data_IF_656485426351
#
_entry.id   IF_656485426351
#
_cell.length_a   1.000
_cell.length_b   1.000
_cell.length_c   1.000
_cell.angle_alpha   90.00
_cell.angle_beta   90.00
_cell.angle_gamma   90.00
#
_symmetry.space_group_name_H-M   'P 1'
#
loop_
_entity.id
_entity.type
_entity.pdbx_description
1 polymer ?
#
# COMPACT_ATOMS: atom_id res chain seq x y z
N UNK A 1 22.89 -63.37 52.61
CA UNK A 1 23.20 -61.41 52.83
C UNK A 1 22.52 -60.97 51.68
N UNK A 2 21.17 -60.63 52.15
CA UNK A 2 20.43 -60.46 50.98
C UNK A 2 20.49 -58.53 51.12
N UNK A 3 21.05 -57.67 50.47
CA UNK A 3 21.12 -56.33 50.92
C UNK A 3 19.89 -55.96 49.84
N UNK A 4 18.99 -55.11 50.77
CA UNK A 4 17.87 -54.49 50.44
C UNK A 4 18.71 -52.82 49.51
N UNK A 5 18.31 -52.71 48.32
CA UNK A 5 17.92 -51.48 47.62
C UNK A 5 16.73 -50.50 47.93
N UNK A 6 16.99 -49.33 49.17
CA UNK A 6 15.98 -48.46 48.98
C UNK A 6 15.41 -47.94 47.61
N UNK A 7 14.50 -47.63 46.72
CA UNK A 7 13.93 -46.97 46.22
C UNK A 7 14.32 -45.48 46.71
N UNK A 8 14.33 -44.22 46.19
CA UNK A 8 13.99 -42.95 46.60
C UNK A 8 12.73 -42.84 45.70
N UNK A 9 11.69 -42.35 46.05
CA UNK A 9 10.26 -42.11 45.32
C UNK A 9 9.75 -40.77 46.29
N UNK A 10 10.50 -39.98 46.13
CA UNK A 10 9.94 -38.26 46.32
C UNK A 10 9.58 -37.66 44.91
N UNK A 11 8.32 -38.13 44.36
CA UNK A 11 8.22 -37.47 43.21
C UNK A 11 7.40 -35.77 43.67
N UNK A 12 7.45 -34.84 43.42
CA UNK A 12 6.30 -33.52 44.14
C UNK A 12 5.48 -33.31 42.85
N UNK A 13 4.47 -34.29 42.54
CA UNK A 13 3.58 -33.84 41.56
C UNK A 13 3.02 -32.73 41.06
N UNK A 14 2.77 -31.75 42.30
CA UNK A 14 2.56 -30.48 42.49
C UNK A 14 3.49 -29.64 41.61
N UNK A 15 4.85 -29.45 41.68
CA UNK A 15 6.04 -28.78 41.10
C UNK A 15 5.76 -29.51 39.41
N UNK A 16 5.55 -30.68 38.74
CA UNK A 16 5.42 -31.07 37.53
C UNK A 16 3.97 -30.06 37.13
N UNK A 17 3.18 -30.12 38.07
CA UNK A 17 1.56 -29.44 37.51
C UNK A 17 1.54 -28.24 37.18
N UNK A 18 2.29 -27.42 38.09
CA UNK A 18 2.87 -26.01 37.92
C UNK A 18 3.51 -25.50 36.88
N UNK A 19 4.31 -26.59 36.59
CA UNK A 19 5.51 -25.89 35.24
C UNK A 19 4.72 -26.35 33.65
N UNK A 20 3.86 -27.53 34.01
CA UNK A 20 3.17 -27.63 32.68
C UNK A 20 1.81 -26.37 32.39
N UNK A 21 1.27 -26.18 33.79
CA UNK A 21 0.29 -25.09 33.65
C UNK A 21 0.96 -23.94 33.15
N UNK A 22 2.04 -23.27 33.47
CA UNK A 22 2.69 -22.36 33.19
C UNK A 22 3.27 -21.65 31.97
N UNK A 23 3.86 -23.27 30.83
CA UNK A 23 4.18 -23.26 30.06
C UNK A 23 2.41 -23.52 29.27
N UNK A 24 2.03 -23.92 29.60
CA UNK A 24 0.34 -23.56 28.79
C UNK A 24 -0.19 -21.87 28.97
N UNK A 25 -0.06 -21.69 29.44
CA UNK A 25 -0.20 -20.27 30.43
C UNK A 25 0.47 -18.98 29.19
N UNK A 26 1.88 -19.59 29.11
CA UNK A 26 3.00 -19.09 28.29
C UNK A 26 2.70 -19.10 26.78
N UNK A 27 2.01 -20.24 26.07
CA UNK A 27 1.99 -20.54 24.80
C UNK A 27 0.87 -20.05 24.76
N UNK A 28 -0.64 -20.26 25.30
CA UNK A 28 -1.63 -19.08 25.13
C UNK A 28 -1.31 -17.93 25.06
N UNK A 29 -0.84 -17.50 25.72
CA UNK A 29 -0.34 -15.88 26.10
C UNK A 29 0.33 -15.46 24.49
N UNK A 30 1.74 -16.09 24.17
CA UNK A 30 2.16 -15.79 23.15
C UNK A 30 1.56 -15.90 21.82
N UNK A 31 0.25 -16.95 21.71
CA UNK A 31 -0.82 -17.30 20.69
C UNK A 31 -1.57 -16.26 20.74
N UNK A 32 -2.24 -15.44 21.91
CA UNK A 32 -3.13 -14.55 21.52
C UNK A 32 -2.59 -13.31 21.14
N UNK A 33 -1.37 -12.93 21.62
CA UNK A 33 -0.15 -11.56 21.88
C UNK A 33 0.15 -11.73 20.15
N UNK A 34 0.56 -13.36 19.40
CA UNK A 34 0.47 -13.48 17.97
C UNK A 34 -0.59 -13.12 16.85
N UNK A 35 -1.63 -13.42 17.74
CA UNK A 35 -2.97 -13.35 17.14
C UNK A 35 -3.44 -11.64 17.37
N UNK A 36 -3.45 -11.27 18.36
CA UNK A 36 -3.90 -9.43 18.72
C UNK A 36 -2.85 -8.67 18.31
N UNK A 37 -0.93 -8.98 18.14
CA UNK A 37 -0.10 -8.06 17.90
C UNK A 37 0.49 -8.40 17.00
N UNK A 38 0.94 -9.80 16.51
CA UNK A 38 1.64 -10.20 15.76
C UNK A 38 1.54 -9.89 14.28
N UNK A 39 2.85 -8.33 13.76
CA UNK A 39 2.86 -8.01 12.69
C UNK A 39 2.51 -9.40 11.53
N UNK A 40 0.83 -8.81 11.08
CA UNK A 40 0.79 -9.77 10.10
C UNK A 40 1.47 -9.11 8.65
N UNK A 41 2.36 -10.20 8.35
CA UNK A 41 3.43 -10.04 7.12
C UNK A 41 2.30 -9.61 6.24
N UNK A 42 1.83 -8.82 5.14
CA UNK A 42 0.93 -8.90 4.29
C UNK A 42 1.45 -9.16 3.27
N UNK A 43 1.04 -10.65 3.19
CA UNK A 43 1.89 -11.55 1.99
C UNK A 43 1.03 -10.62 0.28
N UNK A 44 2.10 -9.89 0.34
CA UNK A 44 1.55 -8.85 -0.89
C UNK A 44 1.37 -9.77 -2.42
N UNK A 45 0.20 -10.11 -2.98
CA UNK A 45 0.06 -11.10 -3.82
C UNK A 45 0.50 -9.88 -5.15
N UNK A 46 1.60 -10.15 -5.70
CA UNK A 46 2.44 -9.58 -6.47
C UNK A 46 1.79 -10.74 -7.71
N UNK A 47 0.58 -10.06 -8.75
CA UNK A 47 0.20 -11.08 -9.93
C UNK A 47 -1.14 -10.30 -10.24
N UNK A 48 -1.48 -10.60 -11.94
CA UNK A 48 -2.61 -10.15 -12.19
C UNK A 48 -3.47 -10.92 -11.85
N UNK A 49 -5.00 -10.54 -11.21
CA UNK A 49 -5.70 -11.13 -10.53
C UNK A 49 -6.53 -11.73 -11.89
N UNK A 50 -7.35 -12.98 -11.83
CA UNK A 50 -8.35 -13.51 -12.76
C UNK A 50 -9.24 -12.76 -12.42
N UNK A 51 -9.82 -12.83 -14.03
CA UNK A 51 -11.54 -11.97 -14.37
C UNK A 51 -12.09 -12.45 -15.33
N UNK A 52 -13.29 -12.66 -15.29
CA UNK A 52 -14.36 -13.40 -15.97
C UNK A 52 -13.73 -13.20 -17.43
N UNK A 53 -14.03 -13.95 -18.20
CA UNK A 53 -13.60 -14.23 -19.72
C UNK A 53 -14.91 -13.74 -20.52
N UNK A 54 -14.63 -13.28 -21.31
CA UNK A 54 -15.75 -12.98 -22.34
C UNK A 54 -15.72 -13.99 -23.54
N UNK A 55 -16.75 -14.36 -24.02
CA UNK A 55 -16.95 -14.91 -25.38
C UNK A 55 -17.43 -13.90 -26.08
N UNK A 56 -16.47 -14.52 -27.26
CA UNK A 56 -16.79 -13.13 -28.77
C UNK A 56 -17.81 -13.92 -29.02
N UNK A 57 -18.91 -12.61 -30.16
CA UNK A 57 -19.86 -13.01 -31.46
C UNK A 57 -18.89 -13.27 -32.57
N UNK A 58 -19.72 -13.41 -33.52
CA UNK A 58 -19.27 -13.61 -34.68
C UNK A 58 -18.73 -12.53 -35.16
N UNK A 59 -19.29 -11.47 -35.07
CA UNK A 59 -18.74 -9.84 -35.73
C UNK A 59 -17.78 -9.58 -34.43
N UNK A 60 -17.55 -9.68 -33.39
CA UNK A 60 -16.70 -9.30 -32.56
C UNK A 60 -15.30 -9.44 -32.41
N UNK A 61 -14.42 -8.48 -32.22
CA UNK A 61 -12.50 -9.06 -32.12
C UNK A 61 -12.58 -9.31 -30.24
N UNK A 62 -11.78 -9.95 -29.76
CA UNK A 62 -11.95 -10.09 -28.46
C UNK A 62 -10.44 -9.43 -28.25
N UNK A 63 -9.99 -8.31 -27.24
CA UNK A 63 -9.22 -8.29 -27.04
C UNK A 63 -8.96 -8.40 -25.07
N UNK A 64 -8.20 -8.63 -24.82
CA UNK A 64 -7.25 -8.63 -23.20
C UNK A 64 -6.57 -7.92 -23.24
N UNK A 65 -6.61 -7.23 -21.54
CA UNK A 65 -6.06 -6.40 -21.21
C UNK A 65 -4.18 -6.97 -20.84
N UNK A 66 -3.34 -6.84 -21.63
CA UNK A 66 -2.05 -6.78 -21.05
C UNK A 66 -2.09 -5.96 -20.00
N UNK A 67 -1.37 -6.91 -18.79
CA UNK A 67 -0.97 -6.44 -17.64
C UNK A 67 0.56 -5.65 -17.56
N UNK A 68 1.45 -5.51 -18.54
CA UNK A 68 2.45 -5.43 -18.77
C UNK A 68 2.74 -3.84 -19.10
N UNK A 69 1.54 -3.16 -20.01
CA UNK A 69 1.35 -2.05 -20.40
C UNK A 69 0.28 -1.62 -20.19
N UNK A 70 -0.21 -2.00 -18.70
CA UNK A 70 -1.66 -1.34 -18.09
C UNK A 70 -1.25 -0.97 -17.09
N UNK A 71 -1.86 0.27 -16.64
CA UNK A 71 -1.88 0.67 -15.18
C UNK A 71 -3.19 1.64 -14.92
N UNK A 72 -3.18 1.32 -13.44
CA UNK A 72 -4.60 2.27 -12.79
C UNK A 72 -3.21 3.08 -11.83
N UNK A 73 -3.63 4.27 -11.58
CA UNK A 73 -3.10 5.07 -10.87
C UNK A 73 -4.63 6.03 -9.80
N UNK A 74 -4.33 6.18 -8.85
CA UNK A 74 -5.03 7.08 -7.87
C UNK A 74 -3.95 8.23 -8.02
N UNK A 75 -5.10 9.16 -7.27
CA UNK A 75 -4.53 10.68 -6.87
C UNK A 75 -5.46 11.26 -5.70
N UNK A 76 -5.07 11.40 -4.83
CA UNK A 76 -5.78 12.37 -3.22
C UNK A 76 -5.09 13.00 -2.94
N UNK A 77 -5.93 13.84 -2.62
CA UNK A 77 -5.24 15.25 -1.87
C UNK A 77 -5.23 15.01 -0.52
N UNK A 78 -3.95 15.27 -0.02
CA UNK A 78 -3.86 14.89 1.49
C UNK A 78 -3.00 16.39 2.07
N UNK A 79 -3.10 16.51 3.42
CA UNK A 79 -2.39 17.11 4.56
C UNK A 79 -1.45 16.32 5.23
N UNK A 80 -0.24 16.98 5.02
CA UNK A 80 0.56 15.72 5.79
C UNK A 80 1.47 17.03 6.85
N UNK A 81 1.52 16.99 8.07
CA UNK A 81 2.18 18.32 8.89
C UNK A 81 1.96 19.96 8.43
N UNK A 82 0.52 19.88 8.04
CA UNK A 82 -0.19 21.32 7.65
C UNK A 82 -0.37 21.52 6.68
N UNK A 83 0.86 21.41 5.34
CA UNK A 83 1.15 21.21 4.02
C UNK A 83 0.06 20.28 3.29
N UNK A 84 -0.34 20.75 2.22
CA UNK A 84 -1.03 19.82 1.19
C UNK A 84 -0.06 19.24 -0.23
N UNK A 85 -0.23 18.12 -0.32
CA UNK A 85 0.13 17.53 -0.94
C UNK A 85 -0.58 16.68 -2.21
N UNK A 86 -0.23 15.72 -2.57
CA UNK A 86 -1.06 14.89 -3.40
C UNK A 86 -0.11 13.45 -3.36
N UNK A 87 -1.23 12.53 -2.75
CA UNK A 87 -0.80 11.09 -2.73
C UNK A 87 -1.19 10.72 -3.78
N UNK A 88 -0.04 9.73 -4.65
CA UNK A 88 0.27 9.13 -6.20
C UNK A 88 0.69 7.78 -5.70
N UNK A 89 -0.64 6.71 -5.91
CA UNK A 89 -0.03 5.42 -6.04
C UNK A 89 -0.76 4.54 -7.43
N UNK A 90 0.01 3.70 -7.42
CA UNK A 90 -0.26 2.73 -8.59
C UNK A 90 -0.34 1.09 -8.46
N UNK A 91 -1.10 0.86 -9.48
CA UNK A 91 -0.74 -0.97 -9.94
C UNK A 91 -0.82 -1.28 -10.97
N UNK A 92 -0.61 -2.40 -11.44
CA UNK A 92 -0.87 -3.43 -12.76
C UNK A 92 -1.23 -4.31 -12.58
N UNK A 93 -1.41 -4.57 -11.70
CA UNK A 93 -2.12 -5.72 -11.46
C UNK A 93 -3.86 -5.54 -11.93
N UNK A 94 -3.92 -5.59 -13.05
CA UNK A 94 -4.87 -5.42 -13.87
C UNK A 94 -5.36 -6.55 -14.90
N UNK A 95 -6.62 -7.34 -14.95
CA UNK A 95 -7.11 -8.15 -16.03
C UNK A 95 -8.52 -7.97 -16.22
N UNK A 96 -8.87 -7.88 -17.28
CA UNK A 96 -10.64 -7.97 -18.29
C UNK A 96 -10.23 -8.31 -19.49
N UNK A 97 -11.42 -8.37 -20.18
CA UNK A 97 -11.61 -8.75 -21.79
C UNK A 97 -13.05 -7.52 -22.27
N UNK A 98 -12.09 -7.10 -23.72
CA UNK A 98 -13.23 -6.51 -24.61
C UNK A 98 -13.16 -7.08 -25.72
N UNK A 99 -14.62 -7.37 -25.81
CA UNK A 99 -15.48 -8.14 -27.00
C UNK A 99 -15.57 -6.16 -28.23
N UNK A 100 -14.88 -6.25 -28.82
CA UNK A 100 -15.14 -4.99 -30.03
C UNK A 100 -15.59 -5.15 -31.29
N UNK A 101 -16.26 -4.55 -31.73
CA UNK A 101 -17.60 -4.57 -32.87
C UNK A 101 -16.96 -3.31 -33.79
N UNK A 102 -15.93 -3.59 -34.60
CA UNK A 102 -15.36 -2.58 -35.36
C UNK A 102 -16.33 -1.92 -36.48
N UNK A 103 -17.34 -2.33 -36.65
CA UNK A 103 -18.26 -2.21 -37.62
C UNK A 103 -19.77 -1.68 -37.73
N UNK A 104 -20.25 -1.94 -35.71
CA UNK A 104 -20.92 -1.51 -35.02
C UNK A 104 -20.51 -1.61 -33.61
N UNK A 105 -20.01 -0.27 -33.27
CA UNK A 105 -19.30 -0.48 -32.08
C UNK A 105 -20.13 -0.15 -30.86
N UNK A 106 -21.16 0.17 -30.42
CA UNK A 106 -22.59 0.29 -29.42
C UNK A 106 -22.88 -1.16 -29.55
N UNK A 107 -22.58 -2.46 -30.44
CA UNK A 107 -22.64 -3.64 -29.74
C UNK A 107 -21.30 -4.01 -28.60
N UNK A 108 -20.40 -3.42 -29.05
CA UNK A 108 -19.28 -3.60 -28.19
C UNK A 108 -19.32 -3.89 -26.59
N UNK A 109 -18.82 -4.86 -26.13
CA UNK A 109 -19.00 -4.97 -24.75
C UNK A 109 -17.77 -4.99 -23.51
N UNK A 110 -17.64 -4.72 -22.16
CA UNK A 110 -16.53 -4.75 -21.98
C UNK A 110 -16.68 -6.21 -20.29
N UNK A 111 -16.12 -6.66 -20.72
CA UNK A 111 -16.36 -7.56 -19.21
C UNK A 111 -15.71 -6.92 -17.94
N UNK A 112 -15.87 -7.50 -16.63
CA UNK A 112 -15.40 -7.38 -15.94
C UNK A 112 -13.68 -6.91 -15.39
N UNK A 113 -13.86 -5.91 -15.09
CA UNK A 113 -12.46 -5.84 -14.94
C UNK A 113 -11.82 -5.29 -13.55
N UNK A 114 -11.16 -6.59 -13.27
CA UNK A 114 -10.60 -6.60 -12.05
C UNK A 114 -9.38 -6.22 -11.60
N UNK A 115 -9.16 -5.57 -10.19
CA UNK A 115 -7.77 -4.50 -10.22
C UNK A 115 -7.48 -5.45 -8.48
N UNK A 116 -6.17 -5.87 -8.66
CA UNK A 116 -5.41 -6.51 -7.76
C UNK A 116 -4.98 -4.96 -6.87
N UNK A 117 -5.71 -5.21 -5.66
CA UNK A 117 -5.14 -3.78 -4.98
C UNK A 117 -4.21 -4.08 -3.53
N UNK A 118 -3.62 -5.31 -3.43
CA UNK A 118 -2.62 -6.06 -2.57
C UNK A 118 -1.53 -5.15 -3.11
N UNK A 119 -1.03 -4.69 -4.36
CA UNK A 119 0.14 -4.17 -5.23
C UNK A 119 -0.49 -2.61 -5.51
N UNK A 120 -0.82 -2.17 -4.65
CA UNK A 120 -1.02 -0.37 -4.76
C UNK A 120 0.39 0.03 -4.26
N UNK A 121 1.22 0.82 -4.83
CA UNK A 121 2.72 1.46 -4.15
C UNK A 121 2.18 2.70 -4.41
N UNK A 122 2.74 3.41 -3.50
CA UNK A 122 3.27 5.03 -4.11
C UNK A 122 4.85 5.22 -3.49
N UNK A 123 4.82 6.35 -3.23
CA UNK A 123 6.33 7.11 -2.89
C UNK A 123 6.48 6.88 -1.81
N UNK A 124 5.39 6.42 -0.56
CA UNK A 124 5.48 6.18 0.89
C UNK A 124 5.33 4.89 1.29
N UNK A 125 6.45 3.77 1.64
CA UNK A 125 5.77 2.56 2.29
C UNK A 125 5.06 2.31 3.29
N UNK A 126 4.85 3.64 4.15
CA UNK A 126 4.08 3.74 5.58
C UNK A 126 2.80 4.01 4.89
N UNK A 127 2.23 4.68 3.76
CA UNK A 127 1.21 5.35 3.69
C UNK A 127 0.65 3.65 2.88
N UNK A 128 1.64 3.31 1.91
CA UNK A 128 1.22 1.99 1.77
C UNK A 128 0.18 0.56 2.07
N UNK A 129 1.18 0.58 3.19
CA UNK A 129 1.32 -0.29 4.70
C UNK A 129 -0.26 -0.74 5.13
N UNK A 130 -0.47 1.19 5.17
CA UNK A 130 -1.85 1.60 5.92
C UNK A 130 -2.85 1.63 5.34
N UNK A 131 -2.93 1.93 3.92
CA UNK A 131 -3.75 1.91 2.93
C UNK A 131 -4.21 0.41 2.21
N UNK A 132 -3.22 -0.47 2.04
CA UNK A 132 -3.64 -1.90 2.06
C UNK A 132 -4.23 -2.72 3.47
N UNK A 133 -3.58 -2.64 4.52
CA UNK A 133 -4.04 -3.15 5.51
C UNK A 133 -5.30 -2.59 6.73
N UNK A 134 -5.16 -1.42 6.61
CA UNK A 134 -6.03 -0.55 7.85
C UNK A 134 -7.73 -0.08 6.83
N UNK A 135 -7.48 0.22 5.51
CA UNK A 135 -8.88 0.86 4.79
C UNK A 135 -8.93 0.30 4.12
N UNK A 136 -8.02 -0.64 3.20
CA UNK A 136 -8.85 -1.91 2.06
C UNK A 136 -8.73 -3.06 2.55
N UNK A 137 -7.99 -2.91 3.52
CA UNK A 137 -7.72 -4.92 4.65
C UNK A 137 -7.70 -5.70 3.10
N UNK A 138 -6.59 -5.74 2.64
CA UNK A 138 -6.25 -6.22 1.09
C UNK A 138 -6.10 -7.47 1.67
N UNK A 139 -5.78 -8.01 3.09
CA UNK A 139 -5.70 -9.51 2.65
C UNK A 139 -6.64 -10.43 3.42
N UNK A 140 -8.34 -10.01 2.99
CA UNK A 140 -9.28 -10.43 2.98
C UNK A 140 -10.14 -9.92 1.65
N UNK A 141 -9.98 -9.13 1.18
CA UNK A 141 -10.31 -8.13 -0.07
C UNK A 141 -9.08 -8.16 -1.11
N UNK A 142 -8.08 -8.74 -1.55
CA UNK A 142 -7.60 -8.72 -2.48
C UNK A 142 -7.72 -8.01 -3.77
N UNK A 143 -8.50 -7.72 -4.08
CA UNK A 143 -9.24 -7.15 -5.40
C UNK A 143 -10.35 -6.53 -5.67
N UNK A 144 -10.28 -4.76 -6.60
CA UNK A 144 -11.74 -4.45 -6.59
C UNK A 144 -11.88 -4.62 -8.17
N UNK A 145 -13.49 -4.43 -7.98
CA UNK A 145 -14.15 -5.26 -9.68
C UNK A 145 -14.87 -4.35 -10.08
N UNK A 146 -14.79 -3.12 -11.21
CA UNK A 146 -15.86 -2.79 -11.81
C UNK A 146 -16.24 -3.61 -13.14
N UNK A 147 -17.74 -3.56 -12.93
CA UNK A 147 -18.49 -4.37 -14.11
C UNK A 147 -19.35 -3.25 -14.75
N UNK A 148 -18.80 -3.03 -15.91
CA UNK A 148 -19.54 -2.41 -16.92
C UNK A 148 -20.77 -2.46 -17.17
N UNK A 149 -21.96 -1.23 -17.30
CA UNK A 149 -23.18 -1.68 -17.82
C UNK A 149 -23.63 -0.87 -19.09
N UNK A 150 -22.68 0.07 -19.65
CA UNK A 150 -23.34 0.98 -20.18
C UNK A 150 -22.29 1.49 -21.42
N UNK A 151 -22.16 1.50 -22.19
CA UNK A 151 -21.18 2.36 -23.12
C UNK A 151 -22.15 3.24 -24.09
N UNK A 152 -21.67 4.73 -23.91
CA UNK A 152 -21.92 5.67 -24.21
C UNK A 152 -21.12 6.50 -25.18
N UNK A 153 -21.45 7.33 -26.36
CA UNK A 153 -20.89 8.40 -27.49
C UNK A 153 -19.58 7.23 -28.37
N UNK A 154 -20.47 6.38 -28.44
CA UNK A 154 -18.95 5.17 -29.00
C UNK A 154 -19.65 5.58 -30.87
N UNK A 155 -18.61 5.92 -31.82
CA UNK A 155 -19.05 6.07 -33.02
C UNK A 155 -19.91 5.37 -34.06
N UNK A 156 -20.56 5.82 -35.24
CA UNK A 156 -20.65 4.68 -35.99
C UNK A 156 -20.02 3.48 -36.42
N UNK A 157 -18.76 4.00 -36.77
CA UNK A 157 -17.57 2.43 -36.81
C UNK A 157 -16.16 3.26 -36.52
N UNK A 158 -15.72 2.25 -36.09
CA UNK A 158 -14.27 2.43 -35.04
C UNK A 158 -13.49 2.40 -36.70
N UNK A 159 -12.23 3.47 -37.00
CA UNK A 159 -11.34 3.44 -38.06
C UNK A 159 -10.00 3.06 -37.22
N UNK A 160 -8.88 2.81 -37.57
CA UNK A 160 -7.67 2.47 -37.21
C UNK A 160 -6.95 3.98 -37.11
N UNK A 161 -5.85 3.88 -35.93
CA UNK A 161 -5.37 4.91 -35.45
C UNK A 161 -6.45 6.28 -34.71
N UNK A 162 -7.51 6.28 -34.80
CA UNK A 162 -8.36 7.65 -34.23
C UNK A 162 -8.49 7.12 -33.40
N UNK A 163 -8.76 8.37 -32.43
CA UNK A 163 -9.03 8.41 -31.03
C UNK A 163 -10.59 8.76 -30.86
N UNK A 164 -11.59 7.92 -30.13
CA UNK A 164 -13.00 8.14 -29.79
C UNK A 164 -12.96 8.08 -28.44
N UNK A 165 -13.85 9.23 -27.81
CA UNK A 165 -14.27 9.72 -26.95
C UNK A 165 -15.70 8.65 -26.55
N UNK A 166 -15.33 8.24 -25.06
CA UNK A 166 -16.95 7.79 -24.94
C UNK A 166 -17.34 7.91 -23.05
N UNK A 167 -17.78 7.08 -23.27
CA UNK A 167 -18.16 7.00 -21.72
C UNK A 167 -18.51 5.79 -21.25
N UNK A 168 -17.67 4.85 -20.28
CA UNK A 168 -18.33 3.93 -19.69
C UNK A 168 -19.17 3.57 -18.47
N UNK A 169 -20.40 3.36 -17.91
CA UNK A 169 -21.06 3.39 -16.81
C UNK A 169 -21.15 1.68 -16.73
N UNK A 170 -20.51 1.65 -15.16
CA UNK A 170 -20.86 0.31 -14.06
C UNK A 170 -21.08 0.28 -12.79
N UNK A 171 -20.64 -0.56 -11.94
CA UNK A 171 -20.36 -0.66 -10.70
C UNK A 171 -19.03 -1.05 -10.52
N UNK A 172 -18.72 -0.26 -9.15
CA UNK A 172 -17.34 -0.40 -8.88
C UNK A 172 -17.85 -1.49 -7.43
N UNK A 173 -17.44 -2.18 -7.36
CA UNK A 173 -16.73 -2.45 -6.23
C UNK A 173 -15.38 -2.76 -5.35
N UNK A 174 -15.64 -2.59 -4.40
CA UNK A 174 -14.93 -2.06 -3.55
C UNK A 174 -14.54 -2.86 -1.90
N UNK A 175 -14.31 -3.80 -1.66
CA UNK A 175 -14.49 -4.96 -0.19
C UNK A 175 -15.47 -5.32 -0.80
N UNK A 176 -16.71 -4.66 0.49
CA UNK A 176 -18.07 -5.56 0.18
C UNK A 176 -19.49 -4.23 -0.12
N UNK A 177 -18.32 -2.70 -0.78
CA UNK A 177 -19.30 -1.85 -1.20
C UNK A 177 -19.48 -1.59 -2.65
N UNK A 178 -20.63 -1.91 -3.25
CA UNK A 178 -20.40 -2.06 -4.48
C UNK A 178 -21.52 -0.35 -4.81
N UNK A 179 -20.79 0.66 -5.72
CA UNK A 179 -21.92 1.74 -6.00
C UNK A 179 -21.42 1.82 -7.18
N UNK A 180 -22.11 2.62 -8.33
CA UNK A 180 -21.57 3.15 -9.51
C UNK A 180 -20.77 4.11 -9.57
N UNK A 181 -20.20 3.81 -10.69
CA UNK A 181 -18.80 4.98 -11.69
C UNK A 181 -19.19 4.78 -12.37
N UNK A 182 -19.10 6.28 -13.29
CA UNK A 182 -19.19 6.53 -14.87
C UNK A 182 -17.47 7.01 -15.13
N UNK A 183 -17.18 6.29 -15.78
CA UNK A 183 -15.43 6.47 -16.18
C UNK A 183 -15.67 7.62 -17.90
N UNK A 184 -14.94 8.85 -18.24
CA UNK A 184 -14.84 9.07 -19.33
C UNK A 184 -13.61 8.25 -19.66
N UNK A 185 -13.73 8.40 -20.97
CA UNK A 185 -12.37 7.66 -22.02
C UNK A 185 -12.43 7.89 -23.35
N UNK A 186 -11.40 7.63 -23.76
CA UNK A 186 -10.56 7.61 -25.11
C UNK A 186 -10.21 6.23 -25.35
N UNK A 187 -10.60 5.32 -26.51
CA UNK A 187 -10.12 4.46 -27.00
C UNK A 187 -9.89 4.30 -28.45
N UNK A 188 -8.61 4.19 -28.91
CA UNK A 188 -7.83 4.21 -29.68
C UNK A 188 -7.76 2.31 -30.75
N UNK A 189 -7.82 2.00 -31.71
CA UNK A 189 -7.64 1.00 -32.19
C UNK A 189 -6.25 0.98 -33.36
N UNK A 190 -4.90 0.20 -32.78
CA UNK A 190 -4.62 0.28 -33.28
C UNK A 190 -3.69 -1.24 -33.83
N UNK A 191 -3.92 -1.42 -35.01
CA UNK A 191 -3.71 -2.77 -35.66
C UNK A 191 -4.28 -3.82 -34.56
N UNK A 192 -3.53 -4.63 -33.89
CA UNK A 192 -4.33 -5.83 -32.89
C UNK A 192 -4.21 -5.29 -31.64
N UNK A 193 -3.90 -3.97 -31.20
CA UNK A 193 -4.00 -3.65 -29.80
C UNK A 193 -4.88 -1.95 -29.70
N UNK A 194 -5.43 -2.27 -29.05
CA UNK A 194 -6.47 -1.40 -28.26
C UNK A 194 -6.27 -0.45 -26.91
N UNK A 195 -5.89 0.65 -27.32
CA UNK A 195 -5.81 1.76 -26.48
C UNK A 195 -7.11 2.36 -25.81
N UNK A 196 -6.84 2.28 -24.07
CA UNK A 196 -7.99 3.29 -23.35
C UNK A 196 -7.61 3.45 -22.24
N UNK A 197 -7.42 5.07 -22.34
CA UNK A 197 -7.65 6.12 -20.94
C UNK A 197 -8.50 6.16 -20.65
N UNK A 198 -9.07 5.81 -19.39
CA UNK A 198 -10.10 6.22 -19.20
C UNK A 198 -9.86 6.99 -17.31
N UNK A 199 -10.84 7.94 -16.87
CA UNK A 199 -10.76 9.00 -15.85
C UNK A 199 -12.29 8.25 -15.04
N UNK A 200 -12.32 8.54 -13.31
CA UNK A 200 -13.41 8.90 -12.56
C UNK A 200 -12.77 9.17 -11.39
N UNK A 201 -13.52 9.72 -10.68
CA UNK A 201 -13.59 10.26 -9.02
C UNK A 201 -14.46 9.40 -8.17
N UNK A 202 -14.35 8.94 -7.14
CA UNK A 202 -15.01 8.18 -6.43
C UNK A 202 -14.94 8.92 -5.28
N UNK A 203 -16.28 9.39 -4.21
CA UNK A 203 -15.83 9.48 -2.62
C UNK A 203 -15.07 8.11 -1.81
N UNK A 204 -14.03 8.34 -1.08
CA UNK A 204 -13.30 7.41 -0.20
C UNK A 204 -14.21 7.12 0.96
N UNK A 205 -15.31 8.18 1.09
CA UNK A 205 -16.82 7.50 2.42
C UNK A 205 -17.30 6.89 2.13
N UNK A 206 -17.86 6.74 0.61
CA UNK A 206 -18.92 5.90 0.32
C UNK A 206 -18.35 4.86 0.03
N UNK A 207 -17.29 4.53 0.16
CA UNK A 207 -16.96 2.91 -0.06
C UNK A 207 -16.15 2.19 1.35
N UNK A 208 -16.33 3.07 2.76
CA UNK A 208 -15.61 2.67 3.97
C UNK A 208 -14.39 2.97 3.82
N UNK A 209 -13.37 3.32 2.71
CA UNK A 209 -11.93 3.43 2.89
C UNK A 209 -11.24 5.17 3.06
N UNK A 210 -11.78 5.85 3.41
CA UNK A 210 -11.36 6.80 4.01
C UNK A 210 -12.63 8.06 3.74
N UNK A 211 -12.19 9.13 4.21
CA UNK A 211 -10.93 10.14 4.38
C UNK A 211 -10.02 9.45 5.49
N UNK A 212 -8.89 9.16 5.06
CA UNK A 212 -7.63 9.23 6.28
C UNK A 212 -7.69 10.12 6.70
N UNK A 213 -7.36 9.92 8.19
CA UNK A 213 -7.38 11.02 9.48
C UNK A 213 -6.62 10.00 10.61
N UNK A 214 -5.24 10.67 10.16
CA UNK A 214 -4.51 10.24 11.46
C UNK A 214 -4.34 11.60 12.32
N UNK A 215 -4.43 12.05 13.29
CA UNK A 215 -4.85 12.70 14.26
C UNK A 215 -3.98 14.01 14.12
N UNK A 216 -3.28 15.00 13.81
CA UNK A 216 -2.56 15.61 13.31
C UNK A 216 -1.58 15.54 12.97
N UNK A 217 -1.25 14.73 12.47
CA UNK A 217 -0.51 14.37 11.08
C UNK A 217 -1.03 14.17 10.07
N UNK A 218 -1.39 13.53 9.62
CA UNK A 218 -1.88 13.22 7.94
C UNK A 218 -4.01 13.10 7.87
N UNK A 219 -4.33 14.16 6.73
CA UNK A 219 -5.40 14.29 6.89
C UNK A 219 -5.69 13.99 5.30
N UNK A 220 -6.20 13.08 4.93
CA UNK A 220 -6.38 12.31 2.85
C UNK A 220 -7.73 13.82 2.68
N UNK A 221 -8.24 13.99 1.81
CA UNK A 221 -9.63 14.58 1.06
C UNK A 221 -10.54 13.34 0.76
N UNK A 222 -11.74 13.68 0.65
CA UNK A 222 -12.95 12.59 0.19
C UNK A 222 -12.82 11.97 -1.07
N UNK A 223 -12.20 12.74 -1.81
CA UNK A 223 -11.95 12.16 -3.42
C UNK A 223 -10.93 12.03 -3.86
N UNK A 224 -11.24 10.84 -4.77
CA UNK A 224 -10.15 9.82 -5.69
C UNK A 224 -9.83 9.98 -6.47
N UNK A 225 -9.19 10.37 -7.46
CA UNK A 225 -9.11 10.71 -9.09
C UNK A 225 -8.53 9.29 -9.44
N UNK A 226 -9.56 8.39 -10.22
CA UNK A 226 -8.80 7.22 -10.83
C UNK A 226 -8.14 7.00 -12.21
N UNK A 227 -7.10 6.68 -12.40
CA UNK A 227 -6.82 6.87 -13.88
C UNK A 227 -6.38 5.71 -14.34
N UNK A 228 -7.34 4.93 -15.40
CA UNK A 228 -6.65 4.13 -16.32
C UNK A 228 -6.25 3.84 -17.43
N UNK A 229 -4.62 3.67 -17.66
CA UNK A 229 -4.59 3.57 -18.83
C UNK A 229 -3.98 1.67 -18.97
N UNK A 230 -4.97 1.80 -20.51
CA UNK A 230 -4.94 0.07 -20.34
C UNK A 230 -4.38 0.02 -22.09
N UNK A 231 -3.54 -1.27 -22.26
CA UNK A 231 -3.65 -1.86 -22.85
C UNK A 231 -4.26 -2.95 -23.59
N UNK A 232 -4.80 -3.58 -24.22
CA UNK A 232 -5.39 -4.90 -24.45
C UNK A 232 -4.84 -5.41 -25.87
N UNK A 233 -4.56 -6.29 -25.85
CA UNK A 233 -3.93 -6.98 -27.60
C UNK A 233 -5.88 -8.51 -27.98
N UNK A 234 -5.11 -8.62 -28.94
CA UNK A 234 -5.79 -9.48 -29.28
C UNK A 234 -6.01 -10.86 -29.09
N UNK A 235 -7.07 -11.55 -28.45
CA UNK A 235 -6.52 -12.74 -27.30
C UNK A 235 -6.19 -13.66 -28.19
N UNK A 236 -6.26 -13.78 -29.52
CA UNK A 236 -5.64 -14.74 -30.47
C UNK A 236 -3.53 -14.78 -30.31
N UNK A 237 -3.44 -13.25 -30.13
CA UNK A 237 -2.14 -12.98 -30.08
C UNK A 237 -1.66 -13.08 -28.61
N UNK A 238 -2.40 -13.15 -27.45
CA UNK A 238 -2.07 -13.28 -25.70
C UNK A 238 -1.42 -14.32 -25.65
N UNK A 239 -0.11 -13.93 -24.76
CA UNK A 239 0.60 -15.10 -23.93
C UNK A 239 0.41 -15.05 -22.26
N UNK A 240 0.08 -16.09 -21.95
CA UNK A 240 0.85 -15.91 -20.49
C UNK A 240 1.76 -14.92 -19.58
N UNK A 241 2.73 -14.49 -20.68
CA UNK A 241 3.96 -14.03 -19.97
C UNK A 241 3.41 -12.07 -19.99
N UNK A 242 2.08 -11.65 -20.67
CA UNK A 242 1.65 -10.74 -20.79
C UNK A 242 1.00 -10.41 -19.32
N UNK A 243 0.83 -11.65 -18.96
CA UNK A 243 0.09 -11.37 -17.56
C UNK A 243 0.45 -11.27 -15.87
N UNK A 244 2.04 -11.29 -16.63
CA UNK A 244 2.95 -11.09 -15.43
C UNK A 244 3.46 -9.87 -14.95
N UNK A 245 2.60 -9.11 -14.25
CA UNK A 245 2.44 -7.26 -13.87
C UNK A 245 2.87 -7.36 -12.84
N UNK A 246 4.60 -8.05 -12.57
CA UNK A 246 5.48 -7.86 -10.99
C UNK A 246 6.03 -5.98 -11.55
N UNK A 247 5.00 -5.09 -10.48
CA UNK A 247 5.87 -3.87 -10.42
C UNK A 247 7.23 -4.10 -9.61
N UNK A 248 8.28 -3.79 -10.12
CA UNK A 248 9.88 -3.94 -9.15
C UNK A 248 9.04 -3.25 -8.00
N UNK A 249 8.97 -3.49 -6.95
CA UNK A 249 9.28 -3.38 -5.58
C UNK A 249 10.04 -1.70 -5.62
N UNK A 250 10.13 -0.77 -5.49
CA UNK A 250 10.40 0.63 -5.46
C UNK A 250 11.63 0.12 -4.87
N UNK A 251 13.41 0.13 -5.66
CA UNK A 251 14.03 -0.58 -5.17
C UNK A 251 14.81 1.28 -4.60
N UNK A 252 15.04 0.70 -3.03
CA UNK A 252 15.56 1.82 -2.40
C UNK A 252 16.93 2.33 -3.04
N UNK A 253 16.77 3.62 -3.69
CA UNK A 253 18.02 4.36 -4.23
C UNK A 253 19.40 3.83 -3.94
N UNK A 254 19.97 3.44 -4.73
CA UNK A 254 21.03 2.65 -4.58
C UNK A 254 22.22 3.82 -3.34
N UNK A 255 22.69 2.96 -2.45
CA UNK A 255 23.35 4.18 -1.43
C UNK A 255 24.70 5.17 -2.13
N UNK A 256 24.53 6.37 -2.23
CA UNK A 256 25.79 7.29 -2.49
C UNK A 256 26.79 7.13 -1.47
N UNK A 257 28.16 7.50 -1.84
CA UNK A 257 28.91 7.24 -1.09
C UNK A 257 29.17 8.50 0.45
N UNK A 258 27.48 9.38 0.05
CA UNK A 258 27.60 10.26 0.89
C UNK A 258 26.37 10.23 1.75
N UNK A 259 26.04 9.11 1.99
CA UNK A 259 24.62 8.84 2.71
C UNK A 259 24.87 8.75 4.27
N UNK A 260 24.15 9.39 5.29
CA UNK A 260 24.80 9.26 6.24
C UNK A 260 24.64 8.29 7.10
N UNK A 261 25.04 7.59 7.85
CA UNK A 261 25.41 6.42 8.60
C UNK A 261 24.17 6.54 9.53
N UNK A 262 23.67 5.49 9.45
CA UNK A 262 22.03 5.43 10.52
C UNK A 262 22.93 4.77 12.13
N UNK A 263 23.81 4.22 12.33
CA UNK A 263 24.28 3.94 13.30
C UNK A 263 25.08 5.26 13.85
N UNK A 264 25.61 5.70 13.47
CA UNK A 264 26.70 6.90 14.08
C UNK A 264 25.67 8.45 13.90
N UNK A 265 24.74 8.50 12.82
CA UNK A 265 24.23 9.70 12.68
C UNK A 265 22.83 9.79 13.06
N UNK A 266 22.02 8.81 12.56
CA UNK A 266 20.27 8.91 11.95
C UNK A 266 20.02 8.55 13.80
N UNK A 267 20.55 7.26 14.38
CA UNK A 267 20.33 6.31 15.44
C UNK A 267 19.99 7.59 16.77
N UNK A 268 21.55 8.03 16.95
CA UNK A 268 21.74 9.26 18.03
C UNK A 268 20.56 10.13 18.54
N UNK A 269 19.91 10.39 16.97
CA UNK A 269 19.28 11.35 17.01
C UNK A 269 17.92 11.00 17.20
N UNK A 270 17.33 9.74 16.81
CA UNK A 270 16.20 9.09 17.16
C UNK A 270 16.20 8.31 18.81
N UNK A 271 16.97 7.97 19.26
CA UNK A 271 16.59 7.70 20.84
C UNK A 271 16.56 8.83 21.78
N UNK A 272 17.59 9.90 20.92
CA UNK A 272 17.43 11.39 21.89
C UNK A 272 15.91 12.26 21.94
N UNK A 273 15.57 12.13 20.76
CA UNK A 273 14.58 12.75 20.22
C UNK A 273 12.93 12.17 19.60
N UNK A 274 13.47 10.83 19.61
CA UNK A 274 12.12 10.26 19.31
C UNK A 274 11.49 9.48 19.63
N UNK A 275 12.42 8.23 20.25
CA UNK A 275 12.22 7.57 21.10
C UNK A 275 11.23 7.46 22.69
N UNK A 276 12.34 8.27 23.45
CA UNK A 276 10.83 8.28 24.58
C UNK A 276 9.32 8.34 24.37
N UNK A 277 9.18 8.62 23.36
CA UNK A 277 7.74 9.02 22.45
C UNK A 277 6.72 7.80 22.22
N UNK A 278 7.56 7.00 21.31
CA UNK A 278 7.55 6.42 20.31
C UNK A 278 8.06 4.69 20.27
N UNK A 279 8.44 3.91 21.61
CA UNK A 279 8.47 2.82 22.13
C UNK A 279 6.98 1.99 22.37
N UNK A 280 7.34 1.14 22.13
CA UNK A 280 5.94 0.50 22.91
C UNK A 280 5.16 1.20 24.46
N UNK A 281 4.04 0.93 23.98
CA UNK A 281 3.01 1.59 25.11
C UNK A 281 3.12 3.23 25.16
N UNK A 282 3.86 3.83 24.69
CA UNK A 282 4.42 5.37 24.61
C UNK A 282 3.14 5.87 24.43
N UNK A 283 3.07 7.38 24.41
CA UNK A 283 2.28 8.30 23.67
C UNK A 283 1.95 8.33 22.20
N UNK A 284 3.06 8.45 21.72
CA UNK A 284 3.41 8.41 20.33
C UNK A 284 3.17 6.65 19.42
N UNK A 285 3.56 5.63 20.67
CA UNK A 285 3.34 4.13 19.78
C UNK A 285 2.21 4.03 19.36
N UNK A 286 0.88 4.90 19.06
CA UNK A 286 -0.38 4.26 18.39
C UNK A 286 -0.30 4.87 17.01
N UNK A 287 0.35 5.79 16.73
CA UNK A 287 0.90 6.31 15.39
C UNK A 287 1.51 5.53 14.75
N UNK A 288 3.32 5.51 15.05
CA UNK A 288 4.27 4.42 14.85
C UNK A 288 4.83 4.29 15.78
N UNK A 289 5.57 2.78 16.02
CA UNK A 289 6.16 2.22 16.65
C UNK A 289 8.00 2.99 16.46
N UNK A 290 8.99 3.04 17.13
CA UNK A 290 10.28 3.36 16.55
C UNK A 290 11.19 2.65 17.83
N UNK A 291 11.23 1.24 18.09
CA UNK A 291 11.94 0.20 18.63
C UNK A 291 13.15 -0.01 18.36
N UNK A 292 13.34 -0.65 16.90
CA UNK A 292 14.48 -0.92 16.39
C UNK A 292 15.08 0.10 14.73
N UNK A 293 16.13 -0.83 14.40
CA UNK A 293 16.50 -0.13 12.70
C UNK A 293 15.75 -0.48 12.00
N UNK A 294 14.74 -1.13 11.64
CA UNK A 294 14.07 -1.77 10.70
C UNK A 294 12.46 -0.85 10.75
N UNK A 295 12.14 -0.23 12.34
CA UNK A 295 10.90 0.31 12.07
C UNK A 295 11.48 1.90 11.26
N UNK A 296 12.44 2.44 11.67
CA UNK A 296 13.19 3.75 11.00
C UNK A 296 13.28 3.66 10.09
N UNK A 297 13.91 2.56 9.08
CA UNK A 297 13.56 2.40 7.76
C UNK A 297 12.34 2.37 7.23
N UNK A 298 11.17 1.16 7.80
CA UNK A 298 9.57 1.40 7.13
C UNK A 298 9.17 3.01 7.18
N UNK A 299 9.94 3.80 8.52
CA UNK A 299 8.75 5.54 8.40
C UNK A 299 9.70 6.38 7.80
N UNK A 300 10.94 6.45 7.07
CA UNK A 300 12.02 7.34 6.54
C UNK A 300 11.66 8.25 6.39
N UNK A 301 10.90 7.88 5.43
CA UNK A 301 10.13 9.06 4.45
C UNK A 301 9.00 10.01 5.27
N UNK A 302 8.17 9.15 5.77
CA UNK A 302 7.18 10.15 6.69
C UNK A 302 8.64 11.57 7.77
N UNK A 303 9.43 10.35 8.67
CA UNK A 303 10.43 10.49 9.34
C UNK A 303 10.96 12.56 9.10
N UNK A 304 11.11 12.31 7.77
CA UNK A 304 12.17 13.38 6.71
C UNK A 304 11.03 14.30 7.09
N UNK A 305 9.91 14.29 6.11
CA UNK A 305 8.78 15.31 6.30
C UNK A 305 8.47 15.73 7.50
N UNK A 306 8.21 14.74 8.46
CA UNK A 306 7.59 15.44 9.90
C UNK A 306 8.27 16.43 10.54
N UNK A 307 9.92 15.96 10.55
CA UNK A 307 10.95 16.79 11.21
C UNK A 307 11.23 18.17 10.41
N UNK A 308 11.58 17.81 9.03
CA UNK A 308 11.40 18.90 8.08
C UNK A 308 10.14 20.16 8.34
N UNK A 309 8.92 19.65 9.06
CA UNK A 309 7.70 20.70 9.21
C UNK A 309 8.12 21.18 10.13
N UNK A 310 8.92 20.66 11.06
CA UNK A 310 8.90 20.88 12.63
C UNK A 310 7.64 20.87 13.52
N UNK A 311 6.70 19.83 12.73
CA UNK A 311 5.77 19.06 14.19
C UNK A 311 5.93 17.83 14.81
N UNK A 312 7.07 17.28 14.08
CA UNK A 312 8.06 16.29 15.46
C UNK A 312 9.62 16.99 15.56
N UNK A 313 9.84 16.67 16.89
CA UNK A 313 9.38 16.69 18.41
C UNK A 313 7.54 17.48 18.40
N UNK A 314 6.97 17.13 19.14
CA UNK A 314 5.66 18.04 19.21
C UNK A 314 6.36 19.33 20.40
N UNK A 315 6.66 20.35 19.61
CA UNK A 315 7.16 21.80 20.60
C UNK A 315 6.06 23.01 20.90
N UNK A 316 5.48 23.53 21.75
CA UNK A 316 4.24 24.77 21.35
C UNK A 316 5.15 25.92 21.68
N UNK A 317 6.28 25.82 22.24
CA UNK A 317 6.76 27.19 22.94
C UNK A 317 7.84 27.09 22.10
N UNK A 318 7.54 28.96 21.86
CA UNK A 318 8.62 29.59 20.98
C UNK A 318 9.72 29.95 21.32
N UNK A 319 11.15 29.87 20.69
CA UNK A 319 12.26 30.51 20.90
C UNK A 319 12.61 31.62 21.01
N UNK A 320 11.22 32.63 21.33
CA UNK A 320 11.67 34.29 21.52
C UNK A 320 11.79 34.31 22.93
N UNK A 321 12.60 34.36 23.13
CA UNK A 321 12.58 34.60 25.07
C UNK A 321 14.30 33.92 25.48
N UNK A 322 13.86 33.20 26.73
CA UNK A 322 15.49 32.68 27.41
C UNK A 322 15.42 31.59 26.49
N UNK A 323 16.64 30.90 26.44
CA UNK A 323 16.64 29.59 25.62
C UNK A 323 16.80 28.60 27.10
N UNK A 324 15.92 27.74 26.28
CA UNK A 324 15.73 26.66 27.20
C UNK A 324 16.40 25.75 27.58
N UNK A 325 16.74 25.70 28.33
CA UNK A 325 17.85 24.26 29.36
C UNK A 325 17.82 22.56 28.46
N UNK A 326 16.81 22.81 27.74
CA UNK A 326 16.40 21.46 27.31
C UNK A 326 15.44 21.17 26.01
N UNK A 327 15.60 22.02 25.20
CA UNK A 327 15.14 22.25 23.82
C UNK A 327 14.59 20.83 23.41
N UNK A 328 13.98 20.47 22.97
CA UNK A 328 13.54 19.15 22.25
C UNK A 328 13.24 19.33 20.92
N UNK A 329 13.97 20.60 20.21
CA UNK A 329 13.79 20.57 18.89
C UNK A 329 15.05 20.28 18.54
N UNK A 330 14.82 19.60 16.75
CA UNK A 330 16.18 19.48 16.15
C UNK A 330 16.88 20.80 15.25
N UNK A 331 17.87 20.48 15.70
CA UNK A 331 19.15 21.37 15.13
C UNK A 331 18.52 21.22 13.49
N UNK A 332 18.76 22.26 12.28
CA UNK A 332 19.08 22.25 10.89
C UNK A 332 19.94 20.87 10.80
N UNK A 333 20.93 20.84 11.18
CA UNK A 333 21.85 19.96 10.80
C UNK A 333 21.01 18.28 11.01
N UNK A 334 20.58 17.94 12.36
CA UNK A 334 19.89 16.66 12.77
C UNK A 334 18.50 16.72 11.36
N UNK A 335 17.86 17.61 11.46
CA UNK A 335 17.29 17.91 10.38
C UNK A 335 17.56 17.41 9.06
N UNK A 336 18.77 17.85 8.35
CA UNK A 336 19.11 17.36 7.37
C UNK A 336 19.65 16.50 7.19
N UNK A 337 20.26 15.74 8.38
CA UNK A 337 20.50 14.22 8.42
C UNK A 337 20.12 13.12 8.26
N UNK A 338 18.42 12.91 8.66
CA UNK A 338 17.49 12.61 8.46
C UNK A 338 16.99 12.48 7.10
N UNK A 339 17.07 13.93 6.49
CA UNK A 339 16.39 14.12 5.02
C UNK A 339 17.22 13.36 4.27
N UNK A 340 18.63 13.19 4.63
CA UNK A 340 19.78 13.27 3.53
C UNK A 340 19.84 11.38 3.34
N UNK A 341 19.54 11.14 4.57
CA UNK A 341 19.39 9.63 4.71
C UNK A 341 18.45 8.69 4.35
N UNK A 342 16.87 9.26 4.29
CA UNK A 342 16.03 9.07 4.08
C UNK A 342 15.63 9.02 2.02
N UNK A 343 16.30 10.07 1.69
CA UNK A 343 16.30 10.27 0.28
C UNK A 343 17.57 8.92 0.03
N UNK A 344 18.73 8.63 0.06
CA UNK A 344 19.51 8.09 0.03
C UNK A 344 18.98 6.57 -0.12
N UNK A 345 17.51 6.47 0.94
CA UNK A 345 17.09 4.91 0.51
C UNK A 345 16.88 4.14 2.01
N UNK A 346 17.48 5.28 3.18
CA UNK A 346 17.36 4.65 4.55
C UNK A 346 18.15 3.78 4.73
N UNK A 347 19.46 3.88 3.77
CA UNK A 347 20.43 2.74 4.41
C UNK A 347 20.32 1.91 5.81
N UNK A 348 21.33 0.96 6.26
CA UNK A 348 21.43 0.35 7.25
C UNK A 348 23.17 0.14 7.25
N UNK A 349 23.80 0.45 8.28
CA UNK A 349 25.03 0.31 8.32
C UNK A 349 24.89 -0.34 10.01
N UNK A 350 23.85 -0.90 10.43
CA UNK A 350 23.89 -2.24 11.56
C UNK A 350 22.92 -2.99 11.61
N UNK A 351 22.95 -4.30 12.37
CA UNK A 351 21.22 -4.88 11.70
C UNK A 351 20.45 -4.29 12.30
N UNK A 352 19.12 -5.01 11.41
CA UNK A 352 17.71 -4.42 11.48
C UNK A 352 16.94 -4.15 12.60
N UNK A 353 17.70 -5.24 13.54
CA UNK A 353 17.04 -5.47 14.73
C UNK A 353 17.75 -4.52 15.90
N UNK A 354 18.47 -3.72 15.59
CA UNK A 354 19.54 -3.12 16.55
C UNK A 354 18.27 -1.87 16.84
N UNK A 355 18.34 -2.09 18.28
CA UNK A 355 16.92 -1.32 19.22
C UNK A 355 17.56 0.29 19.47
N UNK A 356 16.69 0.60 18.90
CA UNK A 356 16.64 2.72 19.29
C UNK A 356 16.10 2.87 20.67
#
# INVERSE_FOLDING_TARGET
>A
MVGRVRGITAQHPVLAGLGVLVLVCAGVGAFVYNQMFGLQTTVVYFGVPDAPTLTAKPDETLYRIDATKSKITYNVDEKLAGTTHTATGTTRGIAGDIALNTNNPTTSRVGDIVINVQQLTSDQQLRDERLRHDYLESNDYQTATFSPTKLDGLPTKISQNTPYPFTITGNLTVKETTKPATLKATGTLNNNTLTINATTTISLSEFNIGPINMVGFAQSGDNAKLTFNLTAINAADFEDTDRVAAEPTPQPPKPTNTSPSFAKQVKPILETSCASCHQTGEAGAPFWELTNASDAVRIADGLALITKSGYMPPFLATNKGIPLQHDPRLTTTQITTIEDWAKAGAQLDTPKTTPI
#
